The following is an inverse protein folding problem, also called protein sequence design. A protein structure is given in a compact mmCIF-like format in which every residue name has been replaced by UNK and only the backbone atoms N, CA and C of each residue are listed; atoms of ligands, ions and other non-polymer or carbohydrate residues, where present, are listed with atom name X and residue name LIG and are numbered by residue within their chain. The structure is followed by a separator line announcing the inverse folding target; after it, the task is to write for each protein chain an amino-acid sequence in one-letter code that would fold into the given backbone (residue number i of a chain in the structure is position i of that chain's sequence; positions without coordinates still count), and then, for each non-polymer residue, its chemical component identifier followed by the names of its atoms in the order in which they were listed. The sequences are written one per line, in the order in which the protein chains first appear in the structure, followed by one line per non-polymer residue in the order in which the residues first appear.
data_IF_864393037368
#
_entry.id   IF_864393037368
#
_cell.length_a   1.000
_cell.length_b   1.000
_cell.length_c   1.000
_cell.angle_alpha   90.00
_cell.angle_beta   90.00
_cell.angle_gamma   90.00
#
_symmetry.space_group_name_H-M   'P 1'
#
loop_
_entity.id
_entity.type
_entity.pdbx_description
1 polymer ?
#
# COMPACT_ATOMS: atom_id res chain seq x y z
N UNK A 1 -2.50 37.11 -29.70
CA UNK A 1 -1.57 36.43 -29.05
C UNK A 1 -1.78 35.73 -28.19
N UNK A 2 -1.52 34.22 -28.26
CA UNK A 2 -2.12 33.21 -27.12
C UNK A 2 -1.45 33.28 -25.90
N UNK A 3 -1.68 33.41 -24.61
CA UNK A 3 -1.49 33.22 -23.42
C UNK A 3 -0.61 31.84 -23.45
N UNK A 4 0.69 32.59 -23.55
CA UNK A 4 2.41 31.59 -23.36
C UNK A 4 2.12 30.81 -22.05
N UNK A 5 1.93 29.77 -21.40
CA UNK A 5 1.82 28.86 -20.33
C UNK A 5 3.77 28.98 -20.27
N UNK A 6 3.94 28.29 -19.11
CA UNK A 6 5.51 27.60 -18.58
C UNK A 6 5.20 26.71 -19.78
N UNK A 7 6.74 26.48 -20.37
CA UNK A 7 6.61 25.48 -21.30
C UNK A 7 6.33 24.09 -20.88
N UNK A 8 5.91 22.86 -20.83
CA UNK A 8 5.92 21.82 -20.00
C UNK A 8 7.43 20.94 -20.57
N UNK A 9 7.46 20.10 -19.25
CA UNK A 9 9.14 19.85 -19.19
C UNK A 9 8.44 18.23 -20.16
N UNK A 10 7.21 17.78 -20.46
CA UNK A 10 7.06 16.98 -21.41
C UNK A 10 7.24 17.02 -22.95
N UNK A 11 8.41 17.26 -23.05
CA UNK A 11 9.27 17.12 -24.78
C UNK A 11 9.01 16.10 -25.29
N UNK A 12 8.88 15.70 -26.69
CA UNK A 12 9.01 14.29 -27.45
C UNK A 12 10.28 13.55 -26.87
N UNK A 13 11.28 14.39 -26.62
CA UNK A 13 12.36 13.55 -26.41
C UNK A 13 12.33 13.00 -25.56
N UNK A 14 11.76 13.60 -24.24
CA UNK A 14 11.81 12.85 -22.62
C UNK A 14 10.74 11.69 -22.65
N UNK A 15 9.48 11.98 -23.59
CA UNK A 15 8.62 11.01 -23.81
C UNK A 15 9.53 9.88 -24.63
N UNK A 16 9.86 9.57 -25.81
CA UNK A 16 10.59 9.05 -26.64
C UNK A 16 12.00 7.87 -25.18
N UNK A 17 12.46 8.97 -24.49
CA UNK A 17 13.83 7.91 -23.70
C UNK A 17 12.50 7.43 -22.49
N UNK A 18 11.83 7.32 -21.86
CA UNK A 18 11.00 7.02 -21.06
C UNK A 18 10.47 5.68 -21.43
N UNK A 19 10.06 5.91 -22.88
CA UNK A 19 8.96 4.61 -23.48
C UNK A 19 10.07 3.57 -23.90
N UNK A 20 11.24 4.11 -24.13
CA UNK A 20 12.53 2.92 -24.92
C UNK A 20 12.84 2.51 -23.37
N UNK A 21 12.83 2.80 -22.36
CA UNK A 21 13.89 2.18 -21.55
C UNK A 21 12.54 1.15 -20.71
N UNK A 22 11.08 1.74 -20.54
CA UNK A 22 10.35 0.79 -20.33
C UNK A 22 9.78 -0.45 -21.21
N UNK A 23 9.96 0.19 -22.79
CA UNK A 23 10.02 -1.30 -23.49
C UNK A 23 11.15 -1.79 -23.25
N UNK A 24 12.16 -1.88 -22.52
CA UNK A 24 13.07 -2.43 -22.37
C UNK A 24 13.05 -3.33 -21.01
N UNK A 25 11.96 -3.44 -20.00
CA UNK A 25 11.29 -4.12 -19.16
C UNK A 25 11.60 -3.54 -17.86
N UNK A 26 12.27 -1.88 -17.89
CA UNK A 26 12.60 -1.32 -16.85
C UNK A 26 11.32 -0.61 -16.14
N UNK A 27 11.26 -0.09 -14.56
CA UNK A 27 10.55 0.55 -13.78
C UNK A 27 10.25 1.70 -14.37
N UNK A 28 9.15 2.27 -14.14
CA UNK A 28 8.59 3.86 -14.28
C UNK A 28 9.38 4.61 -13.73
N UNK A 29 9.90 4.73 -12.37
CA UNK A 29 10.63 5.06 -11.48
C UNK A 29 12.15 5.52 -12.49
N UNK A 30 12.79 3.98 -12.46
CA UNK A 30 14.02 4.11 -13.35
C UNK A 30 13.92 4.68 -15.13
N UNK A 31 13.26 4.63 -15.37
CA UNK A 31 12.70 5.79 -16.87
C UNK A 31 12.47 7.01 -16.93
N UNK A 32 12.16 7.39 -15.13
CA UNK A 32 11.77 8.58 -14.83
C UNK A 32 13.29 9.18 -14.82
N UNK A 33 13.85 8.78 -13.67
CA UNK A 33 15.45 8.94 -13.37
C UNK A 33 16.62 9.29 -14.74
N UNK A 34 16.38 8.20 -15.61
CA UNK A 34 16.91 8.08 -16.89
C UNK A 34 16.57 9.53 -17.73
N UNK A 35 15.46 9.90 -17.61
CA UNK A 35 15.35 10.60 -18.32
C UNK A 35 15.56 12.15 -17.65
N UNK A 36 15.90 12.32 -16.76
CA UNK A 36 16.51 13.39 -16.37
C UNK A 36 15.16 14.12 -15.60
N UNK A 37 13.98 13.11 -15.22
CA UNK A 37 12.64 14.30 -14.83
C UNK A 37 12.62 13.24 -12.83
N UNK A 38 11.63 14.12 -11.83
CA UNK A 38 11.81 13.42 -11.27
C UNK A 38 10.48 12.44 -11.22
N UNK A 39 10.15 10.92 -10.19
CA UNK A 39 9.47 10.44 -10.26
C UNK A 39 7.92 10.72 -10.00
N UNK A 40 7.91 11.93 -8.94
CA UNK A 40 6.05 12.41 -8.69
C UNK A 40 5.83 13.15 -9.75
N UNK A 41 6.95 13.61 -10.76
CA UNK A 41 6.65 14.43 -12.07
C UNK A 41 5.87 13.42 -13.08
N UNK A 42 6.79 12.49 -13.22
CA UNK A 42 6.36 11.18 -13.78
C UNK A 42 4.85 11.04 -13.24
N UNK A 43 4.76 10.55 -12.09
CA UNK A 43 3.19 9.86 -11.33
C UNK A 43 1.85 10.79 -11.64
N UNK A 44 2.01 12.66 -11.67
CA UNK A 44 1.81 13.15 -12.39
C UNK A 44 1.02 13.81 -13.48
N UNK A 45 1.80 13.36 -13.95
CA UNK A 45 1.59 13.03 -15.61
C UNK A 45 0.79 11.56 -15.88
N UNK A 46 1.11 10.99 -15.41
CA UNK A 46 0.02 9.36 -15.35
C UNK A 46 -1.05 9.78 -15.05
N UNK A 47 -1.10 10.68 -13.70
CA UNK A 47 -2.54 10.96 -13.29
C UNK A 47 -2.96 11.71 -14.03
N UNK A 48 -2.76 12.67 -14.52
CA UNK A 48 -3.41 13.79 -15.41
C UNK A 48 -3.86 12.74 -16.92
N UNK A 49 -3.33 11.89 -17.60
CA UNK A 49 -3.22 11.42 -18.69
C UNK A 49 -4.50 10.34 -18.32
N UNK A 50 -4.97 9.49 -17.19
CA UNK A 50 -5.99 8.98 -16.91
C UNK A 50 -7.06 9.92 -16.79
N UNK A 51 -7.42 10.84 -16.47
CA UNK A 51 -8.69 12.04 -16.01
C UNK A 51 -8.57 12.49 -17.72
N UNK A 52 -7.54 12.93 -18.54
CA UNK A 52 -8.00 13.59 -19.62
C UNK A 52 -8.75 12.12 -20.71
N UNK A 53 -9.29 12.98 -21.92
CA UNK A 53 -9.88 11.86 -23.15
C UNK A 53 -8.94 12.00 -24.10
N UNK A 54 -8.12 13.48 -24.23
CA UNK A 54 -7.49 13.84 -25.32
C UNK A 54 -6.35 14.55 -24.79
N UNK A 55 -5.12 14.73 -25.22
CA UNK A 55 -4.16 15.65 -25.20
C UNK A 55 -2.81 15.26 -24.57
N UNK A 56 -1.90 15.67 -24.79
CA UNK A 56 -0.41 15.64 -24.57
C UNK A 56 0.29 14.37 -23.62
N UNK A 57 -0.73 14.47 -22.66
CA UNK A 57 -0.59 14.09 -21.40
C UNK A 57 -1.45 12.50 -21.46
N UNK A 58 -2.69 12.40 -21.97
CA UNK A 58 -3.17 11.51 -22.20
C UNK A 58 -2.16 10.56 -23.37
N UNK A 59 -1.57 10.86 -24.47
CA UNK A 59 -1.20 10.57 -25.59
C UNK A 59 0.17 9.52 -24.69
N UNK A 60 0.53 10.57 -23.74
CA UNK A 60 2.01 9.64 -23.39
C UNK A 60 1.53 8.69 -22.20
N UNK A 61 0.61 8.54 -21.43
CA UNK A 61 0.01 7.87 -20.79
C UNK A 61 -0.20 6.72 -21.52
N UNK A 62 -0.49 6.58 -22.56
CA UNK A 62 -1.02 5.49 -23.70
C UNK A 62 0.29 4.61 -24.22
N UNK A 63 1.40 5.82 -24.13
CA UNK A 63 2.70 5.35 -24.62
C UNK A 63 3.07 4.50 -23.85
N UNK A 64 3.11 5.19 -22.47
CA UNK A 64 4.11 4.04 -21.44
C UNK A 64 3.13 3.08 -21.26
N UNK A 65 1.61 3.00 -21.34
CA UNK A 65 0.65 1.16 -21.51
C UNK A 65 1.34 0.65 -21.79
N UNK A 66 1.21 0.54 -23.38
CA UNK A 66 1.45 0.22 -24.33
C UNK A 66 2.80 -0.27 -24.16
N UNK A 67 3.90 0.44 -24.05
CA UNK A 67 5.31 0.23 -23.84
C UNK A 67 5.50 -1.23 -22.30
N UNK A 68 4.68 -0.66 -21.43
CA UNK A 68 4.87 -1.87 -20.40
C UNK A 68 4.09 -3.28 -20.92
N UNK A 69 2.91 -3.43 -21.76
CA UNK A 69 2.63 -4.67 -22.34
C UNK A 69 3.62 -5.35 -23.32
N UNK A 70 4.08 -4.56 -24.04
CA UNK A 70 5.24 -4.96 -25.12
C UNK A 70 6.17 -5.33 -24.06
N UNK A 71 6.81 -4.76 -23.40
CA UNK A 71 7.76 -5.75 -22.53
C UNK A 71 7.48 -7.07 -21.93
N UNK A 72 6.15 -7.14 -21.58
CA UNK A 72 5.45 -8.13 -20.63
C UNK A 72 5.64 -9.05 -22.21
N UNK A 73 4.88 -9.06 -23.12
CA UNK A 73 4.73 -9.91 -24.01
C UNK A 73 6.64 -10.61 -24.55
N UNK A 74 7.37 -9.03 -24.59
CA UNK A 74 8.64 -9.72 -24.64
C UNK A 74 8.99 -11.04 -23.76
N UNK A 75 8.89 -10.37 -22.48
CA UNK A 75 9.59 -11.59 -21.42
C UNK A 75 9.01 -12.63 -21.46
N UNK A 76 7.56 -13.14 -22.01
CA UNK A 76 6.76 -14.45 -22.42
C UNK A 76 7.22 -14.62 -23.34
N UNK A 77 7.49 -14.04 -24.09
CA UNK A 77 8.27 -14.75 -25.63
C UNK A 77 9.59 -15.32 -24.88
N UNK A 78 10.82 -15.01 -24.43
CA UNK A 78 11.74 -15.31 -23.79
C UNK A 78 11.40 -16.49 -22.97
N UNK A 79 10.47 -16.50 -22.33
CA UNK A 79 10.21 -17.71 -21.31
C UNK A 79 9.84 -18.57 -22.37
N UNK A 80 8.91 -18.58 -23.33
CA UNK A 80 8.66 -19.72 -23.89
C UNK A 80 9.33 -19.96 -25.14
N UNK A 81 10.87 -19.20 -25.27
CA UNK A 81 11.54 -20.06 -26.01
C UNK A 81 12.41 -20.77 -25.17
N UNK A 82 12.80 -20.24 -23.64
CA UNK A 82 13.73 -20.90 -22.66
C UNK A 82 12.94 -22.33 -22.62
N UNK A 83 11.78 -22.15 -22.22
CA UNK A 83 11.11 -23.78 -22.57
C UNK A 83 10.77 -24.70 -23.46
N UNK A 84 11.28 -24.39 -24.77
CA UNK A 84 11.87 -25.52 -25.32
C UNK A 84 13.06 -25.95 -25.46
N UNK A 85 14.13 -25.55 -24.84
CA UNK A 85 15.52 -26.41 -24.11
C UNK A 85 15.55 -26.71 -23.28
N UNK A 86 14.42 -25.64 -21.83
CA UNK A 86 14.47 -26.69 -21.13
C UNK A 86 13.11 -26.61 -20.02
N UNK A 87 12.20 -27.44 -20.09
CA UNK A 87 11.03 -27.84 -19.24
C UNK A 87 10.33 -27.14 -18.42
N UNK A 88 11.54 -26.72 -17.04
CA UNK A 88 11.49 -26.18 -15.98
C UNK A 88 10.97 -24.46 -16.28
N UNK A 89 11.08 -24.04 -17.57
CA UNK A 89 11.11 -22.69 -17.77
C UNK A 89 9.56 -22.82 -17.64
N UNK A 90 9.25 -23.80 -18.51
CA UNK A 90 7.24 -23.75 -18.53
C UNK A 90 7.18 -24.49 -17.31
N UNK A 91 7.58 -25.15 -16.58
CA UNK A 91 6.97 -25.57 -15.72
C UNK A 91 7.24 -24.26 -14.53
N UNK A 92 7.92 -22.97 -14.14
CA UNK A 92 8.08 -22.26 -13.45
C UNK A 92 7.12 -21.04 -14.35
N UNK A 93 6.50 -21.18 -15.44
CA UNK A 93 5.80 -20.36 -15.93
C UNK A 93 4.49 -20.63 -15.48
N UNK A 94 3.76 -21.93 -15.43
CA UNK A 94 2.70 -22.72 -15.46
C UNK A 94 2.51 -22.57 -13.80
N UNK A 95 3.08 -22.74 -13.61
CA UNK A 95 3.08 -22.63 -11.97
C UNK A 95 2.67 -21.37 -11.24
N UNK A 96 2.99 -20.48 -11.83
CA UNK A 96 2.86 -19.08 -11.39
C UNK A 96 1.84 -18.21 -12.65
N UNK A 97 1.26 -18.71 -13.61
CA UNK A 97 0.47 -18.38 -14.60
C UNK A 97 -1.09 -18.86 -13.96
N UNK A 98 -1.13 -20.19 -13.88
CA UNK A 98 -2.09 -21.18 -13.57
C UNK A 98 -1.82 -21.66 -11.86
N UNK A 99 -1.70 -20.80 -11.07
CA UNK A 99 -1.32 -21.24 -9.70
C UNK A 99 -2.53 -22.44 -8.99
N UNK A 100 -3.57 -22.56 -9.50
CA UNK A 100 -4.63 -22.90 -8.77
C UNK A 100 -4.96 -24.76 -9.70
N UNK A 101 -4.20 -24.55 -10.87
CA UNK A 101 -4.02 -25.68 -11.41
C UNK A 101 -2.96 -26.23 -11.70
N UNK A 102 -1.99 -25.64 -11.21
CA UNK A 102 -0.54 -25.81 -11.63
C UNK A 102 0.22 -25.75 -10.68
N UNK A 103 -0.18 -25.01 -9.62
CA UNK A 103 1.00 -24.69 -8.04
C UNK A 103 0.69 -26.14 -7.31
N UNK A 104 1.65 -26.16 -6.73
CA UNK A 104 2.00 -27.04 -5.89
C UNK A 104 0.86 -26.97 -4.74
N UNK A 105 0.09 -28.18 -4.80
CA UNK A 105 -0.51 -28.00 -3.81
C UNK A 105 -0.40 -28.40 -2.13
N UNK A 106 -0.05 -27.43 -1.28
CA UNK A 106 0.85 -27.17 0.29
C UNK A 106 -0.77 -27.79 1.10
N UNK A 107 -0.75 -29.21 1.22
CA UNK A 107 -1.64 -29.37 2.28
C UNK A 107 -1.11 -29.13 3.54
N UNK A 108 -1.34 -28.01 4.36
CA UNK A 108 -0.89 -27.70 5.48
C UNK A 108 -1.67 -28.27 6.16
N UNK A 109 -1.90 -29.28 6.93
CA UNK A 109 -2.41 -29.98 8.39
C UNK A 109 -2.29 -28.47 9.15
N UNK A 110 -3.48 -28.15 10.12
CA UNK A 110 -3.69 -27.04 11.08
C UNK A 110 -4.05 -28.01 12.00
N UNK A 111 -4.13 -29.07 12.08
CA UNK A 111 -4.24 -29.99 13.82
C UNK A 111 -3.04 -30.03 14.07
N UNK A 112 -2.83 -29.47 15.64
CA UNK A 112 -1.68 -29.73 16.50
C UNK A 112 -1.77 -30.97 16.65
N UNK A 113 -0.19 -31.79 16.92
CA UNK A 113 -0.93 -33.24 17.56
C UNK A 113 -1.29 -32.64 18.48
N UNK A 114 -2.53 -33.94 18.96
CA UNK A 114 -3.24 -33.81 20.45
C UNK A 114 -2.28 -34.00 21.53
N UNK A 115 -0.81 -34.83 21.19
CA UNK A 115 -0.30 -34.77 22.35
C UNK A 115 0.52 -34.06 22.14
N UNK A 116 0.96 -33.14 21.66
CA UNK A 116 1.94 -31.46 21.27
C UNK A 116 1.41 -30.48 20.58
N UNK A 117 0.22 -29.84 21.05
CA UNK A 117 -0.73 -29.00 20.72
C UNK A 117 0.46 -27.41 20.47
N UNK A 118 0.22 -26.81 18.77
CA UNK A 118 1.32 -25.71 18.82
C UNK A 118 1.09 -24.68 19.93
N UNK A 119 2.11 -24.58 20.14
CA UNK A 119 2.80 -23.07 21.18
C UNK A 119 2.76 -21.80 20.61
N UNK A 120 1.59 -20.95 20.66
CA UNK A 120 1.50 -19.92 20.37
C UNK A 120 2.00 -18.84 21.16
N UNK A 121 3.27 -18.55 21.26
CA UNK A 121 3.63 -17.37 22.46
C UNK A 121 2.94 -15.60 21.55
N UNK A 122 2.27 -15.39 22.95
CA UNK A 122 1.79 -14.32 22.51
C UNK A 122 3.04 -13.31 23.25
N UNK A 123 3.98 -13.22 22.70
CA UNK A 123 5.08 -12.36 23.22
C UNK A 123 4.80 -10.73 22.55
N UNK A 124 3.82 -10.15 22.35
CA UNK A 124 3.86 -8.67 22.22
C UNK A 124 4.73 -7.53 23.21
N UNK A 125 5.69 -7.30 22.45
CA UNK A 125 6.73 -6.82 23.25
C UNK A 125 6.64 -5.65 22.72
N UNK A 126 5.02 -5.03 23.44
CA UNK A 126 5.08 -3.21 22.93
C UNK A 126 6.41 -2.30 23.95
N UNK A 127 7.83 -2.64 23.70
CA UNK A 127 8.74 -1.64 24.37
C UNK A 127 8.25 0.07 24.47
N UNK A 128 7.33 0.03 25.30
CA UNK A 128 7.50 1.22 25.85
C UNK A 128 8.82 1.88 26.78
N UNK A 129 9.69 2.17 25.17
CA UNK A 129 11.40 2.18 26.20
C UNK A 129 11.52 3.45 26.00
N UNK A 130 10.62 4.48 25.87
CA UNK A 130 10.72 6.05 26.47
C UNK A 130 10.04 6.78 27.46
N UNK A 131 9.89 6.78 28.81
CA UNK A 131 9.00 7.49 29.51
C UNK A 131 9.56 7.82 30.72
N UNK A 132 10.70 7.21 31.40
CA UNK A 132 11.13 7.32 32.83
C UNK A 132 12.93 8.03 32.51
N UNK A 133 13.33 8.09 31.81
CA UNK A 133 14.87 8.42 31.22
C UNK A 133 14.67 9.86 31.39
N UNK A 134 13.60 10.44 30.53
CA UNK A 134 13.32 11.98 30.03
C UNK A 134 12.23 12.98 30.76
N UNK A 135 11.88 12.13 32.57
CA UNK A 135 10.79 12.41 33.11
C UNK A 135 11.48 14.05 33.78
N UNK A 136 12.90 13.72 34.14
CA UNK A 136 13.34 15.44 34.95
C UNK A 136 13.46 16.45 33.84
N UNK A 137 13.73 16.54 31.82
CA UNK A 137 13.41 17.42 31.08
C UNK A 137 12.06 18.15 30.74
N UNK A 138 10.80 16.81 30.52
CA UNK A 138 9.76 16.94 30.57
C UNK A 138 8.93 17.84 31.76
N UNK A 139 9.58 17.60 32.90
CA UNK A 139 8.89 18.25 34.02
C UNK A 139 9.76 19.72 34.37
N UNK A 140 11.11 19.45 33.76
CA UNK A 140 11.14 21.19 33.99
C UNK A 140 10.57 22.13 32.45
N UNK A 141 10.16 21.78 31.42
CA UNK A 141 9.66 22.19 30.44
C UNK A 141 8.30 22.40 31.12
N UNK A 142 7.71 21.78 31.66
CA UNK A 142 6.17 22.07 31.99
C UNK A 142 6.07 23.27 33.15
N UNK A 143 7.21 22.76 34.46
CA UNK A 143 7.29 24.32 35.13
C UNK A 143 7.46 25.40 34.20
N UNK A 144 8.01 25.69 33.33
CA UNK A 144 8.48 26.84 32.36
C UNK A 144 6.77 27.28 31.56
N UNK A 145 6.12 26.01 31.44
CA UNK A 145 5.27 26.65 30.78
C UNK A 145 4.01 26.78 31.70
N UNK A 146 4.04 26.77 33.14
CA UNK A 146 2.56 27.30 34.02
C UNK A 146 1.29 26.51 33.71
N UNK A 147 1.58 25.40 33.34
CA UNK A 147 0.55 24.53 32.95
C UNK A 147 0.56 23.14 33.94
N UNK A 148 0.22 23.68 35.07
CA UNK A 148 -0.41 22.95 36.39
C UNK A 148 -1.28 23.71 37.27
N UNK A 149 -2.78 24.35 36.51
CA UNK A 149 -3.43 24.64 37.63
C UNK A 149 -3.95 23.89 38.62
N UNK A 150 -4.05 23.85 40.04
CA UNK A 150 -4.26 23.26 41.00
C UNK A 150 -5.62 23.68 41.18
N UNK A 151 -6.78 22.74 40.58
CA UNK A 151 -8.21 23.18 40.60
C UNK A 151 -8.70 22.44 41.89
N UNK A 152 -8.88 22.25 42.59
CA UNK A 152 -9.59 21.96 44.39
C UNK A 152 -10.78 21.34 43.92
N UNK A 153 -10.84 20.01 44.71
CA UNK A 153 -11.86 19.24 45.40
C UNK A 153 -13.49 19.14 44.86
N UNK A 154 -13.85 18.01 45.20
CA UNK A 154 -15.30 17.72 44.98
C UNK A 154 -15.60 15.97 44.95
N UNK A 155 -15.95 15.74 46.62
CA UNK A 155 -16.50 14.56 47.11
C UNK A 155 -17.87 14.54 46.39
N UNK A 156 -17.94 13.34 45.56
CA UNK A 156 -19.51 12.37 45.73
C UNK A 156 -19.46 11.19 45.44
N UNK A 157 -20.02 11.67 46.77
CA UNK A 157 -20.60 9.77 48.08
C UNK A 157 -21.14 9.38 46.68
N UNK A 158 -21.15 7.87 46.38
CA UNK A 158 -22.01 6.91 45.48
C UNK A 158 -23.31 5.86 46.72
N UNK A 159 -24.61 6.67 46.60
CA UNK A 159 -25.40 5.37 47.17
C UNK A 159 -26.28 5.11 46.03
N UNK A 160 -26.50 3.92 45.99
CA UNK A 160 -27.17 3.06 44.73
C UNK A 160 -28.64 3.31 45.92
N UNK A 161 -29.64 3.48 44.84
CA UNK A 161 -31.07 2.54 45.24
C UNK A 161 -31.76 2.52 43.92
N UNK A 162 -31.73 1.12 43.59
CA UNK A 162 -33.03 0.34 42.74
C UNK A 162 -34.19 0.76 42.72
N UNK A 163 -34.45 0.46 41.71
CA UNK A 163 -35.63 0.65 41.18
C UNK A 163 -36.11 0.26 39.79
N UNK A 164 -36.87 -1.05 39.91
CA UNK A 164 -36.95 -1.65 38.63
C UNK A 164 -38.87 -0.63 38.35
N UNK A 165 -38.48 -0.68 36.88
CA UNK A 165 -40.27 -0.21 36.78
C UNK A 165 -40.22 -1.15 35.23
N UNK A 166 -41.48 -1.16 35.12
CA UNK A 166 -42.19 -2.86 34.72
C UNK A 166 -42.79 -1.83 32.95
N UNK A 167 -42.54 -2.31 32.02
CA UNK A 167 -43.70 -2.21 30.83
C UNK A 167 -43.91 -2.93 30.16
N UNK A 168 -45.25 -3.76 30.67
CA UNK A 168 -46.08 -4.23 30.04
C UNK A 168 -46.50 -3.86 28.49
N UNK A 169 -46.26 -4.28 27.64
CA UNK A 169 -47.17 -3.78 26.56
C UNK A 169 -47.62 -5.31 25.56
N UNK A 170 -48.58 -6.38 26.34
CA UNK A 170 -49.56 -6.91 25.78
C UNK A 170 -50.09 -6.16 24.22
N UNK A 171 -50.64 -6.73 23.45
CA UNK A 171 -50.45 -8.15 22.78
C UNK A 171 -51.47 -7.82 21.60
N UNK A 172 -51.51 -8.80 21.02
CA UNK A 172 -52.70 -9.28 19.59
C UNK A 172 -52.70 -8.37 18.52
N UNK A 173 -52.73 -9.04 17.02
CA UNK A 173 -53.72 -10.24 16.33
C UNK A 173 -53.24 -10.37 15.29
N UNK A 174 -54.10 -11.59 14.67
CA UNK A 174 -53.79 -12.45 13.20
C UNK A 174 -53.17 -12.39 12.53
#
# INVERSE_FOLDING_TARGET
MAPGGRPTLLTLEVQEQIVRVIQAGNYREVAAQHAGIGERTLVTWMAKGKEEEEGIHYEFRRAVLKAEHDAEIAMVVRVRQAAAEDAKHAQWWLERKFRQRWGREKTVKHSGDPDNPLQVDHNVNISIERAEEQAPEVCAILDEVGAFDEGEDGEGEATGDAEADEVDTTSADS
#
